data_IF_668329450017
#
_entry.id   IF_668329450017
#
_cell.length_a   1.000
_cell.length_b   1.000
_cell.length_c   1.000
_cell.angle_alpha   90.00
_cell.angle_beta   90.00
_cell.angle_gamma   90.00
#
_symmetry.space_group_name_H-M   'P 1'
#
loop_
_entity.id
_entity.type
_entity.pdbx_description
1 polymer ?
#
# COMPACT_ATOMS: atom_id res chain seq x y z
N UNK A 1 -70.49 -56.84 63.47
CA UNK A 1 -69.63 -57.48 62.38
C UNK A 1 -70.51 -57.54 61.23
N UNK A 2 -71.99 -58.59 61.26
CA UNK A 2 -72.95 -58.79 60.40
C UNK A 2 -73.11 -57.31 59.44
N UNK A 3 -73.30 -55.97 60.29
CA UNK A 3 -74.13 -54.96 59.86
C UNK A 3 -73.02 -53.97 58.91
N UNK A 4 -71.90 -54.48 59.13
CA UNK A 4 -70.41 -53.97 58.13
C UNK A 4 -70.11 -54.55 56.74
N UNK A 5 -70.67 -55.90 56.83
CA UNK A 5 -70.71 -56.63 55.70
C UNK A 5 -72.02 -56.31 54.33
N UNK A 6 -73.24 -56.05 55.84
CA UNK A 6 -74.19 -55.72 55.04
C UNK A 6 -73.71 -54.61 54.00
N UNK A 7 -73.24 -53.56 54.83
CA UNK A 7 -73.29 -52.06 54.25
C UNK A 7 -71.92 -52.08 53.12
N UNK A 8 -70.67 -53.45 53.45
CA UNK A 8 -69.88 -53.15 52.01
C UNK A 8 -71.14 -54.38 50.55
N UNK A 9 -71.46 -54.93 50.92
CA UNK A 9 -72.21 -55.26 49.97
C UNK A 9 -73.38 -54.35 49.36
N UNK A 10 -73.75 -53.62 50.02
CA UNK A 10 -74.81 -52.51 49.38
C UNK A 10 -73.87 -51.85 48.35
N UNK A 11 -72.86 -50.69 48.52
CA UNK A 11 -71.71 -50.11 48.29
C UNK A 11 -71.78 -51.13 46.80
N UNK A 12 -70.86 -52.35 46.99
CA UNK A 12 -70.26 -52.86 46.13
C UNK A 12 -71.55 -53.17 44.84
N UNK A 13 -72.76 -53.58 45.61
CA UNK A 13 -73.87 -53.49 44.96
C UNK A 13 -74.02 -51.96 43.35
N UNK A 14 -73.87 -50.81 44.34
CA UNK A 14 -74.38 -49.82 44.11
C UNK A 14 -73.50 -49.35 43.04
N UNK A 15 -71.82 -49.57 42.93
CA UNK A 15 -70.39 -49.58 42.19
C UNK A 15 -70.84 -50.02 41.04
N UNK A 16 -71.80 -51.41 40.99
CA UNK A 16 -71.71 -51.99 39.79
C UNK A 16 -73.02 -51.60 38.84
N UNK A 17 -73.89 -50.97 39.84
CA UNK A 17 -75.12 -50.22 38.85
C UNK A 17 -74.60 -48.99 38.27
N UNK A 18 -73.67 -48.31 39.15
CA UNK A 18 -73.18 -47.47 38.77
C UNK A 18 -72.03 -47.55 37.18
N UNK A 19 -71.03 -48.76 37.21
CA UNK A 19 -70.54 -48.83 36.67
C UNK A 19 -71.48 -49.56 35.01
N UNK A 20 -72.13 -49.96 35.48
CA UNK A 20 -73.21 -50.43 33.84
C UNK A 20 -73.67 -48.95 33.30
N UNK A 21 -74.34 -48.36 33.94
CA UNK A 21 -74.82 -47.34 34.15
C UNK A 21 -73.72 -46.36 33.02
N UNK A 22 -72.61 -46.38 33.55
CA UNK A 22 -71.54 -45.71 32.64
C UNK A 22 -70.78 -46.23 31.51
N UNK A 23 -70.95 -47.94 31.48
CA UNK A 23 -70.47 -48.45 30.37
C UNK A 23 -71.63 -48.56 29.33
N UNK A 24 -73.28 -48.50 29.16
CA UNK A 24 -74.26 -47.92 28.69
C UNK A 24 -74.34 -46.70 28.23
N UNK A 25 -73.60 -45.40 29.16
CA UNK A 25 -73.19 -43.92 28.36
C UNK A 25 -72.36 -44.11 27.77
N UNK A 26 -71.66 -44.79 27.82
CA UNK A 26 -69.86 -44.80 27.04
C UNK A 26 -70.42 -45.63 25.53
N UNK A 27 -71.25 -46.60 25.01
CA UNK A 27 -72.01 -47.00 24.35
C UNK A 27 -72.45 -46.24 23.41
N UNK A 28 -73.38 -45.16 24.04
CA UNK A 28 -74.49 -44.80 23.43
C UNK A 28 -73.25 -43.57 22.60
N UNK A 29 -72.50 -42.74 23.60
CA UNK A 29 -71.69 -42.27 22.98
C UNK A 29 -70.56 -42.16 21.94
N UNK A 30 -70.47 -43.38 22.47
CA UNK A 30 -69.21 -44.44 21.10
C UNK A 30 -70.12 -44.71 19.74
N UNK A 31 -71.65 -45.17 19.87
CA UNK A 31 -72.37 -44.92 18.91
C UNK A 31 -72.62 -43.83 17.96
N UNK A 32 -72.89 -42.29 19.31
CA UNK A 32 -73.04 -41.36 18.35
C UNK A 32 -72.21 -40.60 17.76
N UNK A 33 -70.46 -40.93 18.52
CA UNK A 33 -69.48 -40.67 17.64
C UNK A 33 -69.58 -41.25 16.36
N UNK A 34 -69.50 -42.54 16.26
CA UNK A 34 -69.89 -43.39 14.93
C UNK A 34 -70.80 -43.24 14.02
N UNK A 35 -71.79 -42.23 14.25
CA UNK A 35 -72.78 -42.18 13.64
C UNK A 35 -72.71 -40.49 12.83
N UNK A 36 -71.89 -39.50 13.63
CA UNK A 36 -71.56 -38.20 13.08
C UNK A 36 -69.76 -38.48 12.53
N UNK A 37 -69.54 -39.43 12.32
CA UNK A 37 -68.04 -39.85 11.84
C UNK A 37 -68.44 -39.35 9.86
N UNK A 38 -67.80 -38.31 9.69
CA UNK A 38 -67.95 -38.15 8.23
C UNK A 38 -68.20 -39.17 7.19
N UNK A 39 -69.04 -39.28 6.15
CA UNK A 39 -69.09 -39.86 5.16
C UNK A 39 -68.07 -40.48 4.84
N UNK A 40 -68.21 -41.86 4.42
CA UNK A 40 -66.49 -42.39 3.96
C UNK A 40 -65.65 -41.56 2.66
N UNK A 41 -66.24 -40.66 1.74
CA UNK A 41 -66.12 -40.66 1.33
C UNK A 41 -65.13 -39.11 1.33
N UNK A 42 -65.62 -38.32 2.10
CA UNK A 42 -64.07 -37.07 2.75
C UNK A 42 -63.23 -37.68 3.57
N UNK A 43 -63.64 -38.99 4.53
CA UNK A 43 -62.34 -39.19 5.00
C UNK A 43 -61.47 -40.00 4.05
N UNK A 44 -61.58 -40.76 2.73
CA UNK A 44 -60.67 -41.01 2.02
C UNK A 44 -60.00 -40.30 0.92
N UNK A 45 -60.57 -38.98 1.01
CA UNK A 45 -60.21 -38.09 0.39
C UNK A 45 -59.29 -37.41 1.14
N UNK A 46 -59.35 -36.43 2.09
CA UNK A 46 -58.46 -36.34 3.34
C UNK A 46 -56.88 -37.83 3.33
N UNK A 47 -57.25 -38.46 4.00
CA UNK A 47 -56.72 -39.76 4.18
C UNK A 47 -55.44 -40.12 2.78
N UNK A 48 -56.34 -39.78 2.09
CA UNK A 48 -55.44 -40.45 0.41
C UNK A 48 -54.45 -38.89 0.47
N UNK A 49 -55.00 -37.74 0.98
CA UNK A 49 -54.10 -36.45 0.73
C UNK A 49 -52.98 -36.58 1.46
N UNK A 50 -53.05 -36.33 2.74
CA UNK A 50 -52.49 -37.04 4.14
C UNK A 50 -51.72 -38.44 3.88
N UNK A 51 -51.63 -39.47 3.46
CA UNK A 51 -51.03 -40.64 3.23
C UNK A 51 -49.59 -39.88 1.83
N UNK A 52 -50.34 -39.45 0.79
CA UNK A 52 -49.76 -38.38 -0.35
C UNK A 52 -48.54 -37.43 0.23
N UNK A 53 -48.98 -36.58 1.28
CA UNK A 53 -48.02 -35.41 1.70
C UNK A 53 -46.90 -36.39 2.74
N UNK A 54 -47.33 -37.28 3.21
CA UNK A 54 -46.77 -38.26 4.26
C UNK A 54 -45.29 -39.08 3.45
N UNK A 55 -46.12 -39.50 2.48
CA UNK A 55 -45.07 -40.67 1.68
C UNK A 55 -43.93 -39.62 0.86
N UNK A 56 -44.80 -38.08 0.40
CA UNK A 56 -43.38 -37.20 -0.18
C UNK A 56 -43.02 -36.80 0.75
N UNK A 57 -42.95 -36.75 2.40
CA UNK A 57 -42.37 -36.08 3.09
C UNK A 57 -41.38 -37.39 3.77
N UNK A 58 -41.81 -38.36 3.88
CA UNK A 58 -40.86 -39.74 3.73
C UNK A 58 -39.73 -39.49 2.81
N UNK A 59 -39.85 -39.89 1.97
CA UNK A 59 -39.34 -39.78 0.20
C UNK A 59 -38.46 -38.14 0.29
N UNK A 60 -38.77 -37.32 0.48
CA UNK A 60 -37.95 -36.08 1.18
C UNK A 60 -37.03 -36.40 2.12
N UNK A 61 -37.13 -37.32 3.34
CA UNK A 61 -36.52 -36.86 4.06
C UNK A 61 -35.59 -38.21 4.19
N UNK A 62 -35.72 -39.14 3.09
CA UNK A 62 -34.93 -40.23 2.49
C UNK A 62 -33.67 -39.62 1.56
N UNK A 63 -34.16 -38.81 0.81
CA UNK A 63 -33.40 -38.32 -0.05
C UNK A 63 -32.51 -37.12 0.61
N UNK A 64 -32.63 -36.15 1.59
CA UNK A 64 -32.10 -35.32 2.78
C UNK A 64 -31.10 -35.87 3.46
N UNK A 65 -31.67 -37.24 3.88
CA UNK A 65 -30.67 -37.80 4.76
C UNK A 65 -29.49 -39.22 4.28
N UNK A 66 -29.79 -38.49 2.59
CA UNK A 66 -28.70 -39.56 2.07
C UNK A 66 -27.55 -39.54 2.05
N UNK A 67 -26.76 -39.82 2.45
CA UNK A 67 -25.11 -40.10 2.77
C UNK A 67 -24.40 -39.87 1.53
N UNK A 68 -23.84 -38.99 0.93
CA UNK A 68 -23.50 -38.72 -0.56
C UNK A 68 -21.70 -39.32 -0.18
N UNK A 69 -21.07 -38.59 0.90
CA UNK A 69 -19.49 -38.74 0.93
C UNK A 69 -19.71 -38.76 2.58
N UNK A 70 -18.59 -40.01 3.15
CA UNK A 70 -17.91 -40.18 4.33
C UNK A 70 -16.61 -40.12 3.87
N UNK A 71 -16.56 -38.69 4.84
CA UNK A 71 -15.22 -38.51 5.56
C UNK A 71 -14.83 -38.75 7.07
N UNK A 72 -13.71 -39.43 7.22
CA UNK A 72 -13.10 -39.80 8.03
C UNK A 72 -12.12 -38.63 8.39
N UNK A 73 -12.69 -38.61 9.63
CA UNK A 73 -11.40 -37.91 10.60
C UNK A 73 -10.68 -38.35 11.79
N UNK A 74 -9.58 -37.92 11.92
CA UNK A 74 -9.17 -38.47 12.99
C UNK A 74 -8.80 -37.17 14.71
N UNK A 75 -9.96 -38.14 15.26
CA UNK A 75 -9.88 -36.96 16.47
C UNK A 75 -8.98 -37.93 17.53
N UNK A 76 -8.08 -37.57 18.08
CA UNK A 76 -7.38 -37.45 18.63
C UNK A 76 -7.62 -37.18 20.14
N UNK A 77 -8.18 -37.89 20.57
CA UNK A 77 -8.49 -37.98 22.66
C UNK A 77 -8.02 -38.96 23.37
N UNK A 78 -7.46 -38.42 23.95
CA UNK A 78 -6.77 -38.98 25.49
C UNK A 78 -5.57 -39.80 24.51
N UNK A 79 -5.09 -39.49 23.67
CA UNK A 79 -3.49 -40.29 23.00
C UNK A 79 -4.14 -41.48 22.19
N UNK A 80 -5.34 -41.63 22.15
CA UNK A 80 -5.67 -42.77 21.04
C UNK A 80 -6.70 -42.16 19.81
N UNK A 81 -5.95 -42.10 18.58
CA UNK A 81 -6.81 -41.63 17.32
C UNK A 81 -8.01 -43.01 17.51
N UNK A 82 -8.98 -42.30 17.61
CA UNK A 82 -10.78 -42.49 16.97
C UNK A 82 -10.68 -41.92 15.96
N UNK A 83 -11.06 -43.03 14.96
CA UNK A 83 -11.45 -42.36 13.61
C UNK A 83 -12.83 -42.25 13.29
N UNK A 84 -13.61 -41.60 13.13
CA UNK A 84 -14.65 -40.84 13.44
C UNK A 84 -15.54 -40.67 11.54
N UNK A 85 -16.15 -41.48 11.70
CA UNK A 85 -17.00 -41.46 10.35
C UNK A 85 -17.88 -40.56 10.17
N UNK A 86 -17.82 -39.24 9.42
CA UNK A 86 -19.15 -38.48 9.49
C UNK A 86 -19.26 -38.66 7.88
N UNK A 87 -20.76 -38.76 7.59
CA UNK A 87 -21.27 -38.63 6.50
C UNK A 87 -22.24 -37.24 6.15
N UNK A 88 -21.68 -36.96 5.10
CA UNK A 88 -22.12 -35.62 4.89
C UNK A 88 -23.42 -35.81 3.77
N UNK A 89 -24.65 -35.64 4.31
CA UNK A 89 -25.83 -35.50 3.42
C UNK A 89 -26.12 -35.08 2.58
N UNK A 90 -26.60 -35.06 2.08
CA UNK A 90 -28.13 -34.30 0.80
C UNK A 90 -28.57 -33.18 1.10
N UNK A 91 -28.35 -33.06 2.08
CA UNK A 91 -29.34 -32.02 3.16
C UNK A 91 -28.50 -30.92 3.19
N UNK A 92 -27.34 -31.27 3.63
CA UNK A 92 -26.49 -30.58 4.04
C UNK A 92 -25.52 -29.44 2.92
N UNK A 93 -25.15 -30.96 1.68
CA UNK A 93 -24.99 -30.01 0.51
C UNK A 93 -25.50 -29.27 -0.04
N UNK A 94 -26.93 -28.81 -0.39
CA UNK A 94 -27.95 -28.17 -1.06
C UNK A 94 -28.07 -27.16 0.65
N UNK A 95 -28.00 -27.15 1.41
CA UNK A 95 -28.56 -26.22 2.83
C UNK A 95 -26.70 -25.32 1.98
N UNK A 96 -25.74 -26.00 2.18
CA UNK A 96 -24.35 -25.36 2.21
C UNK A 96 -24.38 -24.29 0.67
N UNK A 97 -24.57 -25.32 -0.15
CA UNK A 97 -24.89 -24.54 -1.31
C UNK A 97 -25.65 -23.18 -1.47
N UNK A 98 -27.00 -23.34 -1.10
CA UNK A 98 -27.90 -22.38 -0.87
C UNK A 98 -27.61 -21.48 -0.07
N UNK A 99 -26.49 -21.69 0.79
CA UNK A 99 -25.90 -20.58 1.59
C UNK A 99 -25.37 -19.92 0.75
N UNK A 100 -24.04 -20.83 0.31
CA UNK A 100 -23.42 -19.70 -0.76
C UNK A 100 -23.87 -18.83 -1.95
N UNK A 101 -24.43 -19.69 -2.47
CA UNK A 101 -25.85 -18.83 -3.58
C UNK A 101 -26.31 -17.47 -2.75
N UNK A 102 -27.22 -17.65 -1.74
CA UNK A 102 -27.80 -16.55 -0.94
C UNK A 102 -26.78 -15.70 -0.73
N UNK A 103 -25.57 -15.97 0.03
CA UNK A 103 -24.78 -15.18 0.73
C UNK A 103 -23.71 -14.23 -0.45
N UNK A 104 -23.56 -14.42 -1.46
CA UNK A 104 -22.76 -14.54 -2.65
C UNK A 104 -23.39 -13.43 -3.17
N UNK A 105 -24.71 -13.28 -3.66
CA UNK A 105 -25.65 -12.41 -3.95
C UNK A 105 -25.66 -11.45 -3.31
N UNK A 106 -26.31 -11.83 -1.88
CA UNK A 106 -26.56 -10.67 -1.03
C UNK A 106 -24.92 -9.92 -1.16
N UNK A 107 -24.00 -10.01 -0.73
CA UNK A 107 -22.78 -9.68 -0.85
C UNK A 107 -22.46 -8.66 -2.19
N UNK A 108 -22.99 -9.49 -2.96
CA UNK A 108 -23.12 -8.66 -4.57
C UNK A 108 -23.75 -7.52 -4.57
N UNK A 109 -24.81 -7.88 -4.21
CA UNK A 109 -25.85 -6.46 -4.11
C UNK A 109 -25.27 -5.05 -3.08
N UNK A 110 -24.85 -5.52 -1.91
CA UNK A 110 -23.72 -4.61 -1.32
C UNK A 110 -22.68 -4.25 -1.64
N UNK A 111 -21.88 -4.99 -2.14
CA UNK A 111 -20.87 -3.89 -2.96
C UNK A 111 -21.38 -3.46 -4.43
N UNK A 112 -22.09 -3.70 -5.21
CA UNK A 112 -23.17 -2.79 -5.80
C UNK A 112 -23.98 -1.34 -5.33
N UNK A 113 -24.50 -1.65 -3.94
CA UNK A 113 -24.70 -0.40 -3.78
C UNK A 113 -23.51 0.31 -2.85
N UNK A 114 -22.36 -0.20 -2.09
CA UNK A 114 -21.08 0.61 -2.25
C UNK A 114 -20.55 1.42 -2.93
N UNK A 115 -19.73 0.68 -4.38
CA UNK A 115 -19.72 1.24 -5.20
C UNK A 115 -20.66 2.51 -5.43
N UNK A 116 -21.83 2.50 -6.05
CA UNK A 116 -22.83 3.64 -6.55
C UNK A 116 -22.35 4.35 -5.49
N UNK A 117 -22.52 4.36 -3.98
CA UNK A 117 -22.10 5.27 -2.70
C UNK A 117 -21.01 6.05 -3.22
N UNK A 118 -19.93 5.34 -3.21
CA UNK A 118 -18.22 6.07 -3.26
C UNK A 118 -17.98 6.77 -4.48
N UNK A 119 -18.90 6.34 -5.57
CA UNK A 119 -18.51 7.28 -6.62
C UNK A 119 -19.83 8.04 -6.78
N UNK A 120 -20.83 7.90 -6.14
CA UNK A 120 -21.21 9.75 -5.87
C UNK A 120 -21.05 10.60 -5.05
N UNK A 121 -20.16 9.94 -4.39
CA UNK A 121 -19.43 11.33 -3.28
C UNK A 121 -18.22 11.55 -3.98
N UNK A 122 -17.79 11.20 -5.29
CA UNK A 122 -16.80 12.03 -6.02
C UNK A 122 -15.26 11.18 -5.74
N UNK A 123 -15.39 10.22 -4.82
CA UNK A 123 -13.65 9.60 -4.30
C UNK A 123 -13.10 9.06 -5.44
N UNK A 124 -13.84 8.15 -6.23
CA UNK A 124 -12.99 7.55 -6.97
C UNK A 124 -13.98 7.31 -8.72
N UNK A 125 -13.55 7.07 -9.43
CA UNK A 125 -13.62 6.90 -10.69
C UNK A 125 -14.17 5.57 -11.03
N UNK A 126 -15.32 5.66 -12.05
CA UNK A 126 -16.26 4.55 -12.31
C UNK A 126 -15.13 3.35 -12.44
N UNK A 127 -14.36 3.58 -13.16
CA UNK A 127 -13.81 2.05 -13.74
C UNK A 127 -12.89 1.69 -12.63
N UNK A 128 -12.34 2.67 -11.48
CA UNK A 128 -11.54 2.43 -10.56
C UNK A 128 -12.56 1.80 -9.96
N UNK A 129 -13.72 2.20 -9.32
CA UNK A 129 -14.44 1.38 -8.39
C UNK A 129 -15.11 0.30 -8.52
N UNK A 130 -15.31 0.25 -9.58
CA UNK A 130 -15.93 -1.57 -10.50
C UNK A 130 -14.58 -2.65 -10.56
N UNK A 131 -13.63 -1.72 -10.54
CA UNK A 131 -12.25 -3.03 -10.62
C UNK A 131 -12.10 -2.83 -9.18
N UNK A 132 -12.03 -2.38 -7.91
CA UNK A 132 -11.74 -2.60 -6.79
C UNK A 132 -12.76 -3.73 -6.29
N UNK A 133 -14.35 -3.06 -6.24
CA UNK A 133 -15.84 -4.11 -6.52
C UNK A 133 -15.65 -5.52 -6.73
N UNK A 134 -14.69 -5.87 -7.94
CA UNK A 134 -14.22 -7.02 -8.38
C UNK A 134 -13.10 -8.10 -7.48
N UNK A 135 -12.37 -6.97 -7.02
CA UNK A 135 -11.26 -7.44 -6.61
C UNK A 135 -11.87 -7.75 -4.94
N UNK A 136 -12.69 -7.24 -4.63
CA UNK A 136 -13.67 -7.04 -3.01
C UNK A 136 -14.39 -8.65 -3.28
N UNK A 137 -14.83 -8.54 -4.30
CA UNK A 137 -16.24 -10.07 -4.54
C UNK A 137 -14.99 -11.43 -4.58
N UNK A 138 -14.37 -11.27 -5.34
CA UNK A 138 -13.46 -12.05 -5.76
C UNK A 138 -12.67 -13.13 -4.04
N UNK A 139 -12.32 -12.06 -3.12
CA UNK A 139 -11.87 -12.18 -1.86
C UNK A 139 -13.11 -12.72 -0.65
N UNK A 140 -14.17 -12.23 -1.20
CA UNK A 140 -15.59 -12.36 -0.69
C UNK A 140 -15.99 -14.14 -0.79
N UNK A 141 -15.84 -13.98 -2.09
CA UNK A 141 -15.95 -15.09 -2.71
C UNK A 141 -15.25 -16.57 -2.39
N UNK A 142 -13.74 -16.15 -2.03
CA UNK A 142 -13.19 -17.12 -1.57
C UNK A 142 -13.33 -17.29 0.00
N UNK A 143 -13.80 -16.12 0.65
CA UNK A 143 -14.18 -16.15 2.62
C UNK A 143 -15.77 -16.94 2.43
N UNK A 144 -16.44 -17.02 1.78
CA UNK A 144 -17.83 -17.84 1.35
C UNK A 144 -17.48 -19.16 1.35
N UNK A 145 -16.45 -19.44 0.34
CA UNK A 145 -16.25 -20.77 -0.35
C UNK A 145 -15.66 -21.51 0.99
N UNK A 146 -14.76 -20.83 1.94
CA UNK A 146 -13.93 -21.63 3.20
C UNK A 146 -15.34 -21.79 3.97
N UNK A 147 -15.74 -21.01 4.15
CA UNK A 147 -17.30 -20.40 5.30
C UNK A 147 -18.29 -21.95 4.95
N UNK A 148 -18.47 -21.69 3.64
CA UNK A 148 -19.16 -23.11 3.53
C UNK A 148 -18.69 -24.58 3.51
N UNK A 149 -17.28 -24.95 3.11
CA UNK A 149 -16.31 -26.08 3.68
C UNK A 149 -16.68 -26.00 4.91
N UNK A 150 -16.28 -25.41 5.79
CA UNK A 150 -16.39 -25.34 7.16
C UNK A 150 -17.82 -25.88 7.67
N UNK A 151 -19.45 -25.59 6.92
CA UNK A 151 -20.10 -25.96 7.37
C UNK A 151 -20.59 -27.43 6.82
N UNK A 152 -20.08 -27.84 6.02
CA UNK A 152 -19.86 -29.04 5.61
C UNK A 152 -18.95 -30.15 6.37
N UNK A 153 -18.61 -29.43 7.17
CA UNK A 153 -17.38 -30.22 8.46
C UNK A 153 -16.32 -30.31 7.39
N UNK A 154 -15.66 -30.25 6.36
CA UNK A 154 -14.87 -30.49 5.73
C UNK A 154 -13.60 -29.95 6.05
N UNK A 155 -12.21 -31.22 6.92
CA UNK A 155 -11.43 -30.23 7.00
C UNK A 155 -10.76 -29.20 6.65
N UNK A 156 -10.17 -28.25 7.11
CA UNK A 156 -9.49 -26.83 6.50
C UNK A 156 -8.09 -27.13 6.55
N UNK A 157 -7.54 -27.86 7.16
CA UNK A 157 -6.10 -28.17 7.25
C UNK A 157 -5.50 -28.27 5.95
N UNK A 158 -5.69 -28.79 4.60
CA UNK A 158 -5.49 -28.85 3.10
C UNK A 158 -5.38 -27.22 2.70
N UNK A 159 -6.62 -26.61 2.98
CA UNK A 159 -6.61 -25.41 2.54
C UNK A 159 -6.18 -24.00 3.14
N UNK A 160 -5.47 -24.76 4.77
CA UNK A 160 -5.07 -23.84 5.71
C UNK A 160 -3.55 -24.07 4.95
N UNK A 161 -2.72 -25.22 4.97
CA UNK A 161 -1.34 -25.44 4.09
C UNK A 161 -1.05 -25.10 2.53
N UNK A 162 -1.98 -25.04 1.76
CA UNK A 162 -1.69 -24.21 0.55
C UNK A 162 -2.14 -22.97 0.79
N UNK A 163 -3.33 -22.66 1.33
CA UNK A 163 -3.59 -21.06 1.55
C UNK A 163 -2.18 -20.27 1.85
N UNK A 164 -1.50 -20.98 3.01
CA UNK A 164 -0.17 -20.59 4.10
C UNK A 164 1.11 -20.42 2.93
N UNK A 165 1.07 -21.37 1.91
CA UNK A 165 1.90 -21.23 0.56
C UNK A 165 1.88 -20.14 -0.26
N UNK A 166 0.37 -19.82 -0.34
CA UNK A 166 0.13 -19.26 -1.64
C UNK A 166 0.07 -17.78 -0.68
N UNK A 167 -0.46 -17.34 0.93
CA UNK A 167 0.45 -16.16 1.09
C UNK A 167 1.48 -16.02 1.50
N UNK A 168 2.45 -16.61 1.49
CA UNK A 168 4.15 -16.75 1.87
C UNK A 168 4.32 -16.28 -0.08
N UNK A 169 3.90 -16.57 -1.04
CA UNK A 169 4.37 -16.58 -2.49
C UNK A 169 3.71 -14.73 -2.30
N UNK A 170 2.44 -14.75 -2.21
CA UNK A 170 2.01 -13.14 -2.10
C UNK A 170 2.78 -12.47 -1.64
N UNK A 171 3.06 -12.41 -0.16
CA UNK A 171 3.66 -11.50 0.71
C UNK A 171 5.05 -11.18 -0.13
N UNK A 172 6.15 -12.17 -0.68
CA UNK A 172 6.75 -11.88 -1.37
C UNK A 172 7.08 -10.90 -2.65
N UNK A 173 6.03 -11.18 -3.60
CA UNK A 173 5.25 -10.96 -4.46
C UNK A 173 4.95 -9.24 -4.07
N UNK A 174 4.41 -8.92 -3.07
CA UNK A 174 3.88 -7.33 -2.60
C UNK A 174 5.02 -6.85 -1.58
N UNK A 175 5.95 -7.68 -1.45
CA UNK A 175 7.33 -6.49 -0.19
C UNK A 175 7.18 -5.70 -0.68
N UNK A 176 7.46 -5.72 -1.87
CA UNK A 176 8.52 -3.96 -2.34
C UNK A 176 6.92 -2.88 -2.35
N UNK A 177 6.16 -3.29 -2.78
CA UNK A 177 4.43 -2.75 -2.59
C UNK A 177 4.47 -1.93 -1.04
N UNK A 178 4.49 -2.91 -0.10
CA UNK A 178 4.30 -2.77 1.15
C UNK A 178 5.91 -1.78 1.88
N UNK A 179 6.62 -2.38 1.21
CA UNK A 179 7.52 -1.52 1.86
C UNK A 179 8.27 0.23 1.69
N UNK A 180 7.30 0.20 -0.14
CA UNK A 180 7.23 1.41 -0.25
C UNK A 180 5.94 2.25 0.56
N UNK A 181 4.68 1.82 0.66
CA UNK A 181 3.78 2.05 1.36
C UNK A 181 4.25 2.71 2.72
N UNK A 182 4.64 1.65 3.78
CA UNK A 182 5.13 2.13 4.90
C UNK A 182 6.43 3.43 5.11
N UNK A 183 6.84 3.16 4.00
CA UNK A 183 8.36 4.46 3.83
C UNK A 183 7.29 5.65 3.57
N UNK A 184 6.51 5.94 2.53
CA UNK A 184 5.42 6.85 2.10
C UNK A 184 4.88 7.49 3.71
N UNK A 185 4.38 6.94 4.57
CA UNK A 185 3.94 6.70 5.75
C UNK A 185 4.56 7.18 6.66
N UNK A 186 6.02 6.80 6.71
CA UNK A 186 7.02 7.21 7.34
C UNK A 186 7.40 8.79 7.15
N UNK A 187 7.26 9.01 6.00
CA UNK A 187 8.03 10.32 4.96
C UNK A 187 6.78 11.47 5.55
N UNK A 188 5.47 11.00 5.75
CA UNK A 188 4.58 12.15 6.11
C UNK A 188 4.71 12.56 7.39
N UNK A 189 4.65 11.21 8.02
CA UNK A 189 4.51 11.34 9.34
C UNK A 189 5.80 12.23 10.24
N UNK A 190 7.30 11.37 9.85
CA UNK A 190 8.37 12.31 10.38
C UNK A 190 8.97 13.78 9.97
N UNK A 191 8.58 13.98 8.87
CA UNK A 191 8.64 15.51 7.80
C UNK A 191 9.89 15.48 8.03
N UNK A 192 11.06 14.68 7.38
CA UNK A 192 12.74 14.77 6.77
C UNK A 192 12.49 15.54 5.94
N UNK A 193 11.66 15.26 5.05
CA UNK A 193 11.38 15.33 3.67
C UNK A 193 10.23 16.04 3.63
N UNK A 194 9.89 17.29 2.89
CA UNK A 194 8.56 17.76 2.77
C UNK A 194 8.77 18.61 1.20
N UNK A 195 7.40 18.81 0.96
CA UNK A 195 7.11 19.28 -0.17
C UNK A 195 7.96 20.32 -0.46
N UNK A 196 8.39 21.43 -1.11
CA UNK A 196 9.22 22.15 -1.42
C UNK A 196 10.71 22.47 -1.18
N UNK A 197 10.92 21.19 -0.48
CA UNK A 197 12.78 20.61 0.05
C UNK A 197 13.52 20.59 -1.45
N UNK A 198 14.20 20.77 -1.08
CA UNK A 198 15.51 20.35 -2.35
C UNK A 198 16.41 19.36 -1.85
N UNK A 199 16.74 18.25 -2.73
CA UNK A 199 16.64 17.10 -2.23
C UNK A 199 17.85 16.67 -3.08
N UNK A 200 18.91 16.03 -2.86
CA UNK A 200 19.77 14.62 -3.27
C UNK A 200 19.64 13.05 -3.09
N UNK A 201 18.41 12.84 -3.63
CA UNK A 201 18.36 11.04 -3.49
C UNK A 201 18.55 10.47 -4.49
N UNK A 202 19.21 9.37 -4.51
CA UNK A 202 19.69 8.20 -5.56
C UNK A 202 20.25 8.94 -6.66
N UNK A 203 21.14 10.04 -6.59
CA UNK A 203 21.81 10.74 -7.83
C UNK A 203 20.73 11.80 -8.44
N UNK A 204 19.84 12.40 -7.53
CA UNK A 204 18.40 12.81 -8.89
C UNK A 204 18.42 14.14 -7.62
N UNK A 205 18.99 15.63 -8.12
CA UNK A 205 19.73 16.65 -7.65
C UNK A 205 17.84 17.25 -7.69
N UNK A 206 16.83 17.69 -7.12
CA UNK A 206 16.08 18.29 -7.09
C UNK A 206 14.76 18.81 -6.21
N UNK A 207 13.71 19.73 -6.40
CA UNK A 207 13.18 19.94 -5.35
C UNK A 207 11.59 18.94 -5.85
N UNK A 208 11.39 18.67 -3.99
CA UNK A 208 10.55 17.70 -4.03
C UNK A 208 8.77 18.08 -4.50
N UNK A 209 8.43 17.63 -5.15
CA UNK A 209 6.85 18.44 -5.93
C UNK A 209 5.88 17.57 -5.26
N UNK A 210 6.03 15.98 -4.85
CA UNK A 210 4.77 15.81 -4.37
C UNK A 210 5.15 14.37 -3.07
N UNK A 211 4.80 13.93 -2.49
CA UNK A 211 4.93 12.65 -1.52
C UNK A 211 3.26 11.96 -1.81
N UNK A 212 3.23 10.64 -2.52
CA UNK A 212 2.26 10.07 -2.86
C UNK A 212 2.35 9.00 -1.59
N UNK A 213 1.29 7.78 -1.95
CA UNK A 213 1.36 6.83 -0.94
C UNK A 213 2.78 5.77 -0.72
N UNK A 214 3.39 5.64 -2.24
CA UNK A 214 4.45 4.37 -2.61
C UNK A 214 6.10 5.16 -3.43
N UNK A 215 5.32 6.32 -3.54
CA UNK A 215 6.28 7.25 -4.39
C UNK A 215 6.61 8.58 -4.58
N UNK A 216 7.44 9.27 -4.49
CA UNK A 216 7.62 11.25 -4.29
C UNK A 216 8.06 11.39 -5.74
N UNK A 217 7.60 12.83 -5.84
CA UNK A 217 7.98 13.10 -7.37
C UNK A 217 9.13 14.64 -6.86
N UNK A 218 10.15 13.92 -7.88
CA UNK A 218 11.46 15.00 -7.47
C UNK A 218 11.67 15.62 -8.77
N UNK A 219 11.37 16.99 -8.90
CA UNK A 219 11.72 17.67 -10.02
C UNK A 219 12.91 18.08 -9.81
N UNK A 220 14.02 17.77 -11.70
CA UNK A 220 15.35 18.01 -11.54
C UNK A 220 15.44 19.71 -11.61
N UNK A 221 16.58 20.05 -11.97
CA UNK A 221 16.69 21.97 -12.46
C UNK A 221 16.64 22.13 -13.85
N UNK A 222 16.73 20.64 -14.39
CA UNK A 222 16.39 20.99 -15.67
C UNK A 222 15.18 20.72 -16.03
N UNK A 223 14.13 20.50 -14.92
CA UNK A 223 12.26 20.96 -15.17
C UNK A 223 12.34 19.24 -15.45
N UNK A 224 12.79 17.92 -15.53
CA UNK A 224 12.50 16.69 -15.51
C UNK A 224 11.59 16.33 -14.27
N UNK A 225 10.87 15.75 -14.35
CA UNK A 225 10.28 15.28 -13.28
C UNK A 225 10.52 13.33 -12.54
N UNK A 226 11.13 13.13 -11.45
CA UNK A 226 11.76 11.90 -11.21
C UNK A 226 10.61 10.95 -10.79
N UNK A 227 10.01 10.31 -10.38
CA UNK A 227 9.04 9.12 -9.88
C UNK A 227 10.28 8.18 -9.02
N UNK A 228 10.85 8.29 -7.89
CA UNK A 228 11.55 8.13 -6.65
C UNK A 228 10.53 7.27 -6.06
N UNK A 229 10.87 5.43 -5.80
CA UNK A 229 9.80 4.89 -4.69
C UNK A 229 10.60 5.61 -2.98
N UNK A 230 9.10 5.60 -2.36
CA UNK A 230 9.44 5.85 -1.04
C UNK A 230 10.61 5.06 -0.26
N UNK A 231 10.67 3.80 -0.31
CA UNK A 231 11.59 3.39 0.30
C UNK A 231 12.71 3.74 0.15
N UNK A 232 13.35 4.30 -0.93
CA UNK A 232 14.81 4.83 -1.28
C UNK A 232 15.01 5.92 -0.27
N UNK A 233 14.21 7.00 0.08
CA UNK A 233 13.90 8.00 0.35
C UNK A 233 14.87 7.38 2.34
N UNK A 234 14.53 6.06 2.74
CA UNK A 234 14.94 5.41 4.04
C UNK A 234 15.74 4.58 3.89
N UNK A 235 16.10 4.34 3.29
CA UNK A 235 17.49 3.41 2.41
C UNK A 235 18.90 4.15 2.62
N UNK A 236 18.75 4.76 1.71
CA UNK A 236 19.96 5.22 0.81
C UNK A 236 19.95 6.29 1.46
N UNK A 237 21.18 7.21 1.86
CA UNK A 237 21.79 8.79 2.05
C UNK A 237 20.71 9.58 1.26
N UNK A 238 20.04 10.31 1.90
CA UNK A 238 19.11 11.84 1.32
C UNK A 238 19.48 12.66 1.98
N UNK A 239 20.11 13.53 1.34
CA UNK A 239 21.02 14.69 1.42
C UNK A 239 19.86 15.80 0.87
N UNK A 240 19.26 16.70 2.06
CA UNK A 240 18.28 17.50 2.19
C UNK A 240 19.07 18.76 2.86
N UNK A 241 19.16 19.81 1.55
CA UNK A 241 19.77 20.84 1.46
C UNK A 241 18.81 21.97 2.30
N UNK A 242 17.69 21.90 1.86
CA UNK A 242 16.63 23.02 2.85
C UNK A 242 16.01 22.40 3.99
N UNK A 243 16.27 21.69 4.64
CA UNK A 243 15.47 20.62 6.28
C UNK A 243 15.63 21.69 6.87
N UNK A 244 16.47 22.40 7.33
CA UNK A 244 16.12 23.40 8.42
C UNK A 244 16.33 25.16 8.12
N UNK A 245 17.16 25.41 6.89
CA UNK A 245 17.41 26.35 6.34
C UNK A 245 17.57 26.66 5.15
N UNK A 246 17.05 27.54 4.24
CA UNK A 246 17.40 27.56 2.53
C UNK A 246 18.56 28.03 2.35
N UNK A 247 18.93 28.37 3.24
CA UNK A 247 20.57 28.94 3.00
C UNK A 247 21.91 28.11 2.73
N UNK A 248 22.47 27.94 1.41
CA UNK A 248 22.99 26.99 1.28
C UNK A 248 24.91 27.42 1.20
N UNK A 249 25.71 27.20 1.43
CA UNK A 249 27.07 27.67 0.82
C UNK A 249 26.98 27.08 -0.41
N UNK A 250 27.89 27.60 -0.74
CA UNK A 250 28.99 27.50 -2.56
C UNK A 250 29.76 28.33 -2.81
N UNK A 251 30.85 27.44 -3.20
CA UNK A 251 32.27 27.03 -3.38
C UNK A 251 32.71 27.72 -5.21
N UNK A 252 33.52 28.55 -4.96
CA UNK A 252 33.79 29.07 -6.71
C UNK A 252 35.56 28.94 -6.77
N UNK A 253 36.41 28.23 -6.98
CA UNK A 253 37.64 28.14 -7.19
C UNK A 253 37.84 29.29 -8.41
N UNK A 254 38.94 29.82 -8.17
CA UNK A 254 39.40 31.28 -8.91
C UNK A 254 41.22 30.98 -9.30
N UNK A 255 41.50 30.64 -9.80
CA UNK A 255 43.31 30.66 -10.44
C UNK A 255 43.55 32.13 -11.23
N UNK A 256 44.99 32.62 -10.42
CA UNK A 256 44.98 33.58 -11.31
C UNK A 256 46.92 33.23 -11.35
N UNK A 257 47.39 34.44 -12.24
CA UNK A 257 48.78 33.60 -11.92
C UNK A 257 49.55 34.39 -10.96
N UNK A 258 51.16 33.79 -11.16
CA UNK A 258 51.70 34.28 -10.11
C UNK A 258 52.20 35.50 -9.58
N UNK A 259 52.09 36.27 -10.68
CA UNK A 259 52.74 37.68 -11.10
C UNK A 259 51.16 38.12 -9.98
N UNK A 260 50.46 37.61 -9.75
CA UNK A 260 49.05 38.53 -9.40
C UNK A 260 49.22 38.91 -7.69
N UNK A 261 48.81 40.11 -7.25
CA UNK A 261 49.09 39.87 -5.93
C UNK A 261 47.67 39.76 -5.07
N UNK A 262 48.11 38.75 -4.11
CA UNK A 262 47.13 38.04 -3.57
C UNK A 262 46.03 38.95 -2.93
N UNK A 263 46.73 39.94 -2.16
CA UNK A 263 45.46 40.62 -1.65
C UNK A 263 44.59 41.48 -2.55
N UNK A 264 45.18 41.57 -3.42
CA UNK A 264 44.27 42.64 -4.23
C UNK A 264 43.36 41.94 -5.27
N UNK A 265 43.45 40.45 -5.33
CA UNK A 265 42.63 39.41 -6.00
C UNK A 265 41.78 38.88 -4.80
N UNK A 266 42.03 38.37 -3.55
CA UNK A 266 41.23 38.57 -2.06
C UNK A 266 39.94 39.31 -2.60
N UNK A 267 40.44 41.15 -2.61
CA UNK A 267 39.35 42.24 -2.90
C UNK A 267 38.31 42.02 -3.67
N UNK A 268 39.19 41.82 -4.67
CA UNK A 268 38.35 41.70 -6.43
C UNK A 268 37.02 40.60 -6.25
N UNK A 269 37.22 39.20 -5.78
CA UNK A 269 36.75 38.19 -5.21
C UNK A 269 35.63 38.63 -4.30
N UNK A 270 36.10 39.35 -3.05
CA UNK A 270 34.63 39.62 -2.18
C UNK A 270 34.30 40.58 -2.43
N UNK A 271 34.52 41.60 -3.14
CA UNK A 271 33.43 42.50 -4.08
C UNK A 271 32.48 42.25 -5.09
N UNK A 272 33.19 41.50 -5.64
CA UNK A 272 32.19 40.73 -6.64
C UNK A 272 30.78 39.73 -5.70
N UNK A 273 31.56 39.17 -5.01
CA UNK A 273 30.57 38.28 -4.20
C UNK A 273 29.71 39.47 -3.35
N UNK A 274 29.89 40.39 -3.23
CA UNK A 274 29.07 41.28 -2.01
C UNK A 274 28.09 42.25 -3.41
N UNK A 275 28.63 42.58 -4.45
CA UNK A 275 27.89 42.74 -4.92
C UNK A 275 26.43 42.41 -6.10
N UNK A 276 26.65 40.85 -5.82
CA UNK A 276 25.77 39.90 -6.80
C UNK A 276 24.67 39.83 -5.81
N UNK A 277 23.47 40.14 -6.68
CA UNK A 277 22.48 40.29 -6.14
C UNK A 277 21.72 39.49 -5.22
N UNK A 278 22.11 38.00 -5.41
CA UNK A 278 21.32 36.77 -4.96
C UNK A 278 22.53 36.33 -3.96
N UNK A 279 23.48 36.84 -3.81
CA UNK A 279 24.58 36.50 -3.04
C UNK A 279 24.18 36.86 -1.85
N UNK A 280 24.07 36.17 0.19
CA UNK A 280 23.82 37.06 0.86
C UNK A 280 24.83 37.10 1.52
N UNK A 281 24.28 38.69 2.58
CA UNK A 281 25.41 39.49 2.90
C UNK A 281 26.04 38.83 4.54
N UNK A 282 24.20 38.08 4.89
CA UNK A 282 24.89 37.53 6.18
C UNK A 282 24.28 36.08 6.17
N UNK A 283 25.44 35.29 6.16
CA UNK A 283 26.61 35.10 6.71
C UNK A 283 27.59 35.85 5.44
N UNK A 284 28.70 36.81 5.37
CA UNK A 284 29.78 37.24 4.56
C UNK A 284 30.27 36.61 3.59
N UNK A 285 30.43 36.58 2.41
CA UNK A 285 31.78 35.94 1.66
C UNK A 285 32.75 35.89 2.21
N UNK A 286 33.42 34.48 1.78
CA UNK A 286 34.72 34.50 2.72
C UNK A 286 36.06 33.80 1.52
N UNK A 287 36.84 34.33 1.51
CA UNK A 287 37.90 34.24 0.42
C UNK A 287 39.11 33.90 0.77
N UNK A 288 39.68 32.42 0.27
CA UNK A 288 40.62 32.08 1.10
C UNK A 288 41.73 31.97 0.04
N UNK A 289 42.67 32.24 0.77
CA UNK A 289 44.17 31.88 -0.13
C UNK A 289 44.10 30.15 -0.28
N UNK A 290 43.76 29.22 -1.22
CA UNK A 290 43.80 27.99 -1.07
C UNK A 290 44.82 27.24 -0.83
N UNK A 291 45.92 27.59 -2.06
CA UNK A 291 46.75 26.99 -2.45
C UNK A 291 47.37 27.23 -3.49
N UNK A 292 49.28 27.24 -3.46
CA UNK A 292 50.37 27.46 -4.47
C UNK A 292 50.15 26.40 -5.42
N UNK A 293 49.05 26.36 -6.65
CA UNK A 293 49.01 25.42 -7.49
C UNK A 293 50.11 25.40 -8.77
N UNK A 294 50.38 23.82 -9.64
CA UNK A 294 51.42 24.04 -10.46
C UNK A 294 51.95 25.02 -11.05
N UNK A 295 51.13 25.69 -11.41
CA UNK A 295 50.40 26.46 -12.90
C UNK A 295 49.81 27.85 -12.57
N UNK A 296 49.27 27.99 -11.09
CA UNK A 296 48.33 29.31 -10.65
C UNK A 296 48.57 29.22 -9.09
N UNK A 297 48.29 30.66 -8.79
CA UNK A 297 47.65 30.81 -7.40
C UNK A 297 46.53 30.51 -7.06
N UNK A 298 46.15 29.58 -6.31
CA UNK A 298 44.35 29.21 -5.94
C UNK A 298 43.46 29.96 -5.07
N UNK A 299 42.25 30.43 -5.30
CA UNK A 299 41.94 30.69 -4.36
C UNK A 299 40.44 30.42 -4.58
N UNK A 300 39.97 30.20 -3.40
CA UNK A 300 38.70 29.67 -2.93
C UNK A 300 37.58 30.83 -2.69
N UNK A 301 36.56 30.96 -2.92
CA UNK A 301 35.35 31.75 -2.63
C UNK A 301 34.54 30.43 -2.24
N UNK A 302 34.13 31.37 -0.79
CA UNK A 302 32.69 30.65 -0.13
C UNK A 302 31.76 31.42 -0.09
N UNK A 303 30.16 31.53 -0.73
CA UNK A 303 29.23 32.42 -0.70
C UNK A 303 28.22 31.65 -0.28
N UNK A 304 27.10 32.38 0.65
CA UNK A 304 26.03 31.78 0.88
C UNK A 304 24.90 32.18 -0.18
N UNK A 305 24.06 31.24 -0.86
CA UNK A 305 22.70 31.22 -2.03
C UNK A 305 21.51 31.36 -0.88
N UNK A 306 20.19 31.57 -1.00
CA UNK A 306 19.19 31.08 -0.81
C UNK A 306 18.41 30.24 -2.43
N UNK A 307 17.95 29.26 -1.24
CA UNK A 307 17.42 27.80 -2.50
C UNK A 307 15.94 28.17 -2.66
N UNK A 308 15.20 29.08 -3.15
CA UNK A 308 13.92 29.38 -3.47
C UNK A 308 13.18 28.44 -4.33
N UNK A 309 13.90 27.60 -5.12
CA UNK A 309 13.14 26.70 -6.12
C UNK A 309 13.37 27.43 -7.90
N UNK A 310 13.93 28.90 -7.50
CA UNK A 310 13.87 29.18 -8.50
C UNK A 310 15.07 29.87 -9.03
N UNK A 311 16.21 29.98 -8.04
CA UNK A 311 17.83 30.33 -8.30
C UNK A 311 18.40 29.08 -8.61
N UNK A 312 19.31 29.02 -9.52
CA UNK A 312 20.16 28.12 -9.86
C UNK A 312 21.18 28.13 -9.70
N UNK A 313 21.95 27.95 -8.56
CA UNK A 313 23.41 28.06 -8.06
C UNK A 313 24.72 28.00 -8.80
N UNK A 314 24.35 27.14 -10.32
CA UNK A 314 25.19 27.38 -11.01
C UNK A 314 25.34 28.25 -12.09
N UNK A 315 23.65 29.17 -12.37
CA UNK A 315 24.26 30.42 -12.71
C UNK A 315 24.49 31.78 -11.83
N UNK A 316 24.58 31.56 -10.41
CA UNK A 316 24.94 32.18 -9.64
C UNK A 316 26.79 32.23 -9.80
N UNK A 317 27.30 31.15 -9.76
CA UNK A 317 28.29 30.69 -10.07
C UNK A 317 28.89 31.24 -11.29
N UNK A 318 28.29 31.10 -12.37
CA UNK A 318 28.27 31.43 -14.23
C UNK A 318 28.41 33.55 -13.44
N UNK A 319 27.54 34.13 -13.41
CA UNK A 319 27.69 35.75 -13.40
C UNK A 319 28.68 36.23 -12.37
N UNK A 320 28.97 35.12 -11.17
CA UNK A 320 30.73 35.44 -10.43
C UNK A 320 31.66 35.51 -11.06
N UNK A 321 31.54 34.43 -12.03
CA UNK A 321 33.10 34.25 -12.50
C UNK A 321 33.24 35.50 -13.87
N UNK A 322 32.01 35.65 -14.46
CA UNK A 322 32.06 37.31 -15.46
C UNK A 322 32.39 37.91 -14.82
N UNK A 323 31.77 38.55 -13.45
CA UNK A 323 31.60 39.71 -12.66
C UNK A 323 33.39 39.83 -12.30
N UNK A 324 34.25 38.90 -11.92
CA UNK A 324 35.35 38.37 -11.97
C UNK A 324 35.82 38.66 -12.86
N UNK A 325 35.57 37.85 -14.00
CA UNK A 325 36.65 38.38 -15.26
C UNK A 325 37.10 39.82 -15.74
N UNK A 326 35.99 40.52 -15.74
CA UNK A 326 35.38 41.73 -16.16
C UNK A 326 36.77 42.67 -14.84
N UNK A 327 36.18 42.21 -13.90
CA UNK A 327 37.31 42.80 -13.23
C UNK A 327 38.98 42.59 -12.71
N UNK A 328 39.28 41.72 -12.95
CA UNK A 328 40.84 41.20 -13.28
C UNK A 328 41.52 41.67 -14.80
N UNK A 329 39.88 41.88 -16.11
CA UNK A 329 40.83 42.72 -16.95
C UNK A 329 40.99 43.99 -16.89
N UNK A 330 40.26 45.09 -15.99
CA UNK A 330 40.09 46.42 -15.75
C UNK A 330 41.59 46.30 -15.01
N UNK A 331 42.18 45.19 -13.83
CA UNK A 331 43.24 45.36 -13.16
C UNK A 331 44.42 44.98 -13.70
N UNK A 332 44.22 44.39 -14.85
CA UNK A 332 45.30 43.56 -15.28
C UNK A 332 46.03 42.12 -14.21
N UNK A 333 44.80 42.01 -13.98
CA UNK A 333 45.15 40.06 -13.38
C UNK A 333 44.73 39.24 -14.55
N UNK A 334 46.41 38.28 -14.47
CA UNK A 334 46.16 37.22 -15.66
C UNK A 334 45.32 36.02 -14.86
N UNK A 335 45.10 35.09 -16.04
CA UNK A 335 44.51 34.53 -16.31
C UNK A 335 45.74 33.33 -16.35
N UNK A 336 46.00 32.36 -15.38
CA UNK A 336 46.82 31.50 -15.73
C UNK A 336 46.92 30.42 -16.72
N UNK A 337 48.41 30.76 -17.60
CA UNK A 337 48.34 29.49 -18.95
C UNK A 337 49.34 28.42 -18.35
N UNK A 338 48.91 27.42 -18.84
CA UNK A 338 50.26 26.38 -18.30
C UNK A 338 51.97 26.47 -18.41
N UNK A 339 52.50 26.68 -17.26
CA UNK A 339 53.98 26.99 -17.38
C UNK A 339 54.86 25.80 -17.31
N UNK A 340 55.71 26.06 -17.96
CA UNK A 340 56.57 24.63 -18.54
C UNK A 340 57.82 25.33 -18.68
N UNK A 341 59.06 24.55 -17.75
CA UNK A 341 60.22 25.57 -17.99
C UNK A 341 60.98 24.48 -18.70
N UNK A 342 61.91 24.50 -20.03
CA UNK A 342 62.65 23.85 -20.90
C UNK A 342 63.64 24.00 -20.95
N UNK A 343 64.59 23.12 -20.47
CA UNK A 343 66.24 23.37 -20.65
C UNK A 343 66.66 22.44 -21.91
N UNK A 344 66.41 23.41 -22.93
CA UNK A 344 67.55 22.87 -24.06
C UNK A 344 69.07 22.38 -23.82
N UNK A 345 69.29 21.17 -23.79
CA UNK A 345 70.73 20.33 -23.64
C UNK A 345 71.11 20.21 -24.98
N UNK A 346 71.93 20.96 -25.69
CA UNK A 346 72.49 20.82 -27.41
C UNK A 346 73.61 21.05 -27.21
N UNK A 347 74.93 19.84 -28.00
CA UNK A 347 76.20 20.07 -28.06
C UNK A 347 76.55 20.75 -29.55
N UNK A 348 75.49 21.94 -29.77
CA UNK A 348 75.62 23.34 -30.63
C UNK A 348 75.38 24.63 -30.17
N UNK A 349 75.84 25.36 -30.45
CA UNK A 349 74.63 26.45 -30.07
C UNK A 349 73.62 26.83 -30.81
N UNK A 350 72.52 26.88 -30.35
CA UNK A 350 71.23 27.06 -31.22
C UNK A 350 71.66 29.09 -31.57
N UNK A 351 71.12 29.08 -32.92
CA UNK A 351 70.94 29.93 -33.58
C UNK A 351 69.52 30.69 -33.40
N UNK A 352 69.03 31.48 -32.20
CA UNK A 352 67.72 31.87 -32.07
C UNK A 352 67.77 33.12 -32.82
N UNK A 353 67.02 33.13 -33.74
CA UNK A 353 66.34 34.22 -34.65
C UNK A 353 64.53 34.89 -34.13
N UNK A 354 65.13 35.94 -33.80
CA UNK A 354 64.11 36.47 -32.79
C UNK A 354 63.05 37.19 -33.78
N UNK A 355 61.99 36.91 -34.75
CA UNK A 355 61.00 37.09 -35.77
C UNK A 355 59.69 37.62 -34.65
N UNK A 356 60.24 39.15 -34.84
CA UNK A 356 59.41 40.14 -34.55
C UNK A 356 58.10 40.07 -35.14
N UNK A 357 56.58 39.88 -35.05
CA UNK A 357 55.77 40.46 -35.81
C UNK A 357 55.70 42.17 -36.25
N UNK A 358 55.52 42.24 -37.50
CA UNK A 358 55.49 43.04 -38.36
C UNK A 358 54.20 43.96 -37.74
N UNK A 359 54.20 45.45 -37.17
CA UNK A 359 53.02 46.39 -37.03
C UNK A 359 51.68 46.23 -37.98
N UNK A 360 50.44 45.06 -37.45
CA UNK A 360 49.59 45.83 -38.57
C UNK A 360 49.76 47.05 -38.71
N UNK A 361 49.96 47.58 -39.89
CA UNK A 361 49.32 48.85 -40.43
C UNK A 361 47.80 48.78 -40.44
N UNK A 362 47.61 49.71 -39.71
CA UNK A 362 46.36 49.90 -39.57
C UNK A 362 45.78 50.68 -40.85
N UNK A 363 44.61 50.18 -40.92
CA UNK A 363 43.57 50.25 -42.63
C UNK A 363 43.27 51.30 -41.97
N UNK A 364 43.57 52.74 -42.28
CA UNK A 364 43.58 54.16 -42.74
C UNK A 364 41.87 54.39 -43.61
N UNK A 365 41.04 53.94 -43.33
CA UNK A 365 39.71 54.33 -44.42
C UNK A 365 38.33 54.23 -43.42
#
# INVERSE_FOLDING_TARGET
LAEQRAAIGERQLALQRISSVVARQKQLVDRWVAAEAPTVVEAAWTGRVASWFSAIGGALKRIWSFEVLTLEDKVELDGQELKVKRGVTLGVLLGALLFFVVAYFASSRVSRRLQKVVVARGHLADAQARTMGNWLMIVVGVLLALATLHLLDIPLTVFAFLGGALAIGLGFGTQTLIKNFISGIILLFERKVRVGDVVDVGGTVGTVIEINTRSSVVRGFDGVEALIPNAIFLEEKVTNWTLYERRVRRELRVSVDYNAVASQVMEVLRESAERHGVVLKDPAPVVIFEDFGDNAKVFLMQFWVELDGKNNSLVVGSDLRLMIEKRFGELGIGVPYPQRDLHLMTEKPLKVEIVMPKPEKGDES
#
